data_IF_727041758086
#
_entry.id   IF_727041758086
#
_cell.length_a   1.000
_cell.length_b   1.000
_cell.length_c   1.000
_cell.angle_alpha   90.00
_cell.angle_beta   90.00
_cell.angle_gamma   90.00
#
_symmetry.space_group_name_H-M   'P 1'
#
loop_
_entity.id
_entity.type
_entity.pdbx_description
1 polymer ?
#
# COMPACT_ATOMS: atom_id res chain seq x y z
N UNK A 1 28.10 -13.79 3.42
CA UNK A 1 27.08 -14.27 4.39
C UNK A 1 25.84 -13.08 4.33
N UNK A 2 24.46 -13.26 3.97
CA UNK A 2 23.41 -12.32 4.21
C UNK A 2 23.40 -11.34 5.38
N UNK A 3 23.15 -10.50 5.52
CA UNK A 3 22.88 -9.77 6.74
C UNK A 3 21.43 -9.72 7.53
N UNK A 4 21.07 -10.20 8.46
CA UNK A 4 19.79 -10.01 8.98
C UNK A 4 19.42 -8.75 8.80
N UNK A 5 18.02 -8.74 8.71
CA UNK A 5 17.37 -7.48 8.76
C UNK A 5 17.30 -7.19 10.38
N UNK A 6 17.49 -5.45 10.44
CA UNK A 6 17.70 -4.44 11.30
C UNK A 6 16.80 -3.51 11.24
N UNK A 7 15.71 -4.30 12.12
CA UNK A 7 14.51 -3.01 12.73
C UNK A 7 15.07 -1.59 12.47
N UNK A 8 14.63 -0.50 12.09
CA UNK A 8 15.38 0.38 12.73
C UNK A 8 17.16 0.51 12.43
N UNK A 9 17.60 -0.10 12.02
CA UNK A 9 19.02 -0.14 11.77
C UNK A 9 19.39 1.10 10.62
N UNK A 10 20.63 1.57 9.86
CA UNK A 10 20.67 2.41 8.93
C UNK A 10 19.86 2.15 7.66
N UNK A 11 20.19 0.84 6.87
CA UNK A 11 19.15 0.79 5.84
C UNK A 11 18.47 0.80 6.09
N UNK A 12 17.29 0.36 6.93
CA UNK A 12 16.00 0.48 6.96
C UNK A 12 15.74 1.85 7.02
N UNK A 13 16.31 2.38 7.43
CA UNK A 13 16.20 3.86 8.12
C UNK A 13 16.49 4.57 6.40
N UNK A 14 17.62 4.81 6.29
CA UNK A 14 17.69 5.17 4.33
C UNK A 14 16.78 4.61 3.85
N UNK A 15 16.11 3.72 3.50
CA UNK A 15 15.27 3.42 2.79
C UNK A 15 14.03 3.83 3.06
N UNK A 16 13.38 4.15 4.03
CA UNK A 16 12.49 5.14 4.51
C UNK A 16 12.52 5.93 4.53
N UNK A 17 13.58 6.74 4.45
CA UNK A 17 14.32 8.24 3.93
C UNK A 17 13.80 8.49 2.55
N UNK A 18 14.80 7.08 1.61
CA UNK A 18 14.76 7.10 0.44
C UNK A 18 13.23 7.55 -0.67
N UNK A 19 12.41 6.30 0.54
CA UNK A 19 10.45 6.55 -0.01
C UNK A 19 9.98 7.66 -0.01
N UNK A 20 10.36 8.62 1.48
CA UNK A 20 9.39 9.52 1.96
C UNK A 20 10.15 10.38 1.28
N UNK A 21 11.38 11.33 0.90
CA UNK A 21 11.54 12.09 -0.46
C UNK A 21 11.08 11.66 -1.83
N UNK A 22 11.52 10.33 -2.46
CA UNK A 22 10.47 10.11 -3.58
C UNK A 22 9.42 10.45 -3.34
N UNK A 23 8.51 10.05 -2.67
CA UNK A 23 7.09 10.42 -2.82
C UNK A 23 6.46 12.18 -2.62
N UNK A 24 7.52 12.82 -2.49
CA UNK A 24 7.29 14.23 -2.19
C UNK A 24 7.68 15.04 -3.57
N UNK A 25 9.21 14.65 -3.53
CA UNK A 25 10.16 15.75 -4.15
C UNK A 25 9.75 15.10 -5.98
N UNK A 26 9.47 13.74 -6.04
CA UNK A 26 9.34 13.39 -7.50
C UNK A 26 8.03 14.04 -8.04
N UNK A 27 6.82 13.57 -7.35
CA UNK A 27 5.65 14.65 -7.92
C UNK A 27 5.76 16.03 -7.89
N UNK A 28 6.32 16.28 -7.02
CA UNK A 28 6.73 18.22 -6.70
C UNK A 28 7.38 18.68 -8.11
N UNK A 29 8.10 18.20 -7.95
CA UNK A 29 9.15 18.23 -9.30
C UNK A 29 8.65 18.33 -11.01
N UNK A 30 7.83 16.91 -10.72
CA UNK A 30 6.94 16.96 -11.91
C UNK A 30 5.98 17.86 -11.90
N UNK A 31 5.07 18.53 -11.30
CA UNK A 31 4.16 19.32 -11.27
C UNK A 31 4.21 20.72 -11.44
N UNK A 32 5.62 21.16 -10.39
CA UNK A 32 6.45 22.56 -10.73
C UNK A 32 7.20 22.99 -11.50
N UNK A 33 7.85 21.76 -12.40
CA UNK A 33 9.03 21.99 -12.91
C UNK A 33 9.03 21.54 -14.37
N UNK A 34 8.33 20.46 -14.71
CA UNK A 34 8.08 19.68 -15.62
C UNK A 34 6.71 18.82 -16.04
N UNK A 35 5.99 20.25 -16.03
CA UNK A 35 4.13 19.34 -16.00
C UNK A 35 4.09 18.40 -17.78
N UNK A 36 5.21 18.78 -18.52
CA UNK A 36 4.75 17.61 -19.68
C UNK A 36 5.32 15.96 -19.45
N UNK A 37 5.53 15.81 -18.65
CA UNK A 37 6.75 14.40 -18.00
C UNK A 37 5.52 14.14 -16.85
N UNK A 38 4.66 14.44 -16.69
CA UNK A 38 3.23 13.85 -16.01
C UNK A 38 2.75 12.27 -16.42
N UNK A 39 2.75 12.49 -18.04
CA UNK A 39 2.47 10.98 -17.90
C UNK A 39 3.41 10.17 -18.29
N UNK A 40 4.37 10.64 -18.91
CA UNK A 40 5.90 9.61 -18.93
C UNK A 40 6.14 8.76 -17.13
N UNK A 41 6.62 10.34 -16.15
CA UNK A 41 6.71 9.65 -15.01
C UNK A 41 5.59 8.78 -14.53
N UNK A 42 4.21 8.79 -14.92
CA UNK A 42 3.45 8.00 -14.35
C UNK A 42 3.62 6.74 -15.25
N UNK A 43 3.58 6.50 -15.96
CA UNK A 43 4.14 5.16 -17.04
C UNK A 43 5.21 4.46 -16.55
N UNK A 44 6.15 5.11 -16.34
CA UNK A 44 7.30 4.30 -15.47
C UNK A 44 7.34 4.15 -14.04
N UNK A 45 6.83 4.48 -13.51
CA UNK A 45 5.70 4.74 -12.51
C UNK A 45 5.35 2.57 -12.33
N UNK A 46 3.96 3.06 -12.97
CA UNK A 46 3.23 1.61 -13.41
C UNK A 46 4.15 0.36 -13.85
N UNK A 47 5.00 0.58 -15.34
CA UNK A 47 5.92 0.10 -15.26
C UNK A 47 6.54 -0.68 -14.36
N UNK A 48 7.13 -0.01 -13.51
CA UNK A 48 8.25 -0.13 -12.65
C UNK A 48 7.55 -1.50 -11.38
N UNK A 49 6.32 -0.84 -10.77
CA UNK A 49 5.28 -1.47 -10.15
C UNK A 49 4.95 -2.97 -10.72
N UNK A 50 4.54 -3.26 -12.11
CA UNK A 50 4.20 -4.26 -12.78
C UNK A 50 5.69 -4.83 -13.08
N UNK A 51 6.55 -4.33 -13.55
CA UNK A 51 7.87 -5.18 -13.40
C UNK A 51 8.54 -5.75 -12.33
N UNK A 52 8.68 -5.14 -10.91
CA UNK A 52 8.91 -5.99 -9.89
C UNK A 52 7.66 -7.13 -9.09
N UNK A 53 6.72 -7.08 -9.38
CA UNK A 53 5.38 -8.05 -9.11
C UNK A 53 5.77 -9.08 -10.25
N UNK A 54 6.59 -9.15 -11.30
CA UNK A 54 6.56 -10.32 -12.42
C UNK A 54 7.97 -10.83 -12.02
N UNK A 55 9.10 -9.87 -11.26
CA UNK A 55 10.18 -11.07 -11.07
C UNK A 55 9.61 -11.75 -9.77
N UNK A 56 8.41 -10.94 -8.54
CA UNK A 56 8.19 -11.72 -7.38
C UNK A 56 7.71 -12.69 -7.88
N UNK A 57 6.68 -12.92 -8.87
CA UNK A 57 6.06 -14.20 -9.43
C UNK A 57 6.71 -14.89 -9.66
N UNK A 58 7.49 -14.82 -10.33
CA UNK A 58 8.57 -15.41 -11.12
C UNK A 58 9.43 -16.21 -10.02
N UNK A 59 9.99 -15.62 -9.13
CA UNK A 59 10.32 -16.16 -7.75
C UNK A 59 9.98 -17.11 -7.15
N UNK A 60 8.75 -17.28 -6.62
CA UNK A 60 7.26 -17.41 -6.43
C UNK A 60 7.33 -18.93 -7.03
N UNK A 61 7.48 -18.56 -8.64
CA UNK A 61 6.59 -20.08 -9.58
C UNK A 61 7.94 -20.64 -9.16
N UNK A 62 9.60 -19.87 -9.67
CA UNK A 62 10.69 -21.03 -9.56
C UNK A 62 10.53 -21.93 -8.18
N UNK A 63 10.34 -21.28 -6.95
CA UNK A 63 10.19 -21.59 -5.53
C UNK A 63 9.12 -22.94 -5.65
N UNK A 64 7.81 -22.81 -6.01
CA UNK A 64 7.05 -23.57 -5.28
C UNK A 64 5.89 -24.15 -6.56
N UNK A 65 6.72 -23.66 -7.68
CA UNK A 65 5.93 -24.04 -9.61
C UNK A 65 4.76 -22.97 -9.16
N UNK A 66 3.71 -23.83 -10.43
CA UNK A 66 2.66 -23.16 -11.12
C UNK A 66 1.85 -23.41 -9.78
N UNK A 67 0.88 -22.56 -9.06
CA UNK A 67 0.58 -22.68 -8.07
C UNK A 67 -0.44 -21.86 -7.52
N UNK A 68 -1.28 -21.96 -6.51
CA UNK A 68 -1.75 -21.14 -5.59
C UNK A 68 -1.44 -19.78 -5.32
N UNK A 69 0.04 -19.66 -5.18
CA UNK A 69 0.83 -18.51 -4.16
C UNK A 69 1.30 -18.04 -5.43
N UNK A 70 0.78 -17.71 -6.52
CA UNK A 70 0.88 -17.10 -7.73
C UNK A 70 -0.13 -15.94 -8.21
N UNK A 71 -1.40 -16.15 -6.84
CA UNK A 71 -2.36 -15.26 -6.87
C UNK A 71 -2.54 -14.18 -6.56
N UNK A 72 -2.39 -13.09 -6.97
CA UNK A 72 -2.16 -12.06 -6.65
C UNK A 72 -3.32 -10.97 -5.55
N UNK A 73 -3.55 -12.39 -4.30
CA UNK A 73 -4.49 -12.26 -3.40
C UNK A 73 -3.93 -12.00 -2.41
N UNK A 74 -2.91 -11.51 -1.57
CA UNK A 74 -2.03 -10.73 -0.90
C UNK A 74 -2.81 -9.25 -1.04
N UNK A 75 -2.85 -8.23 -0.12
CA UNK A 75 -3.12 -6.91 -0.24
C UNK A 75 -2.04 -5.81 -0.65
N UNK A 76 -0.74 -6.28 -0.65
CA UNK A 76 0.04 -5.85 -0.94
C UNK A 76 0.25 -6.03 -3.09
N UNK A 77 -0.10 -7.18 -3.29
CA UNK A 77 -0.26 -7.28 -4.81
C UNK A 77 -1.32 -6.56 -5.36
N UNK A 78 -2.58 -6.39 -4.99
CA UNK A 78 -3.75 -5.73 -5.15
C UNK A 78 -3.09 -4.47 -4.45
N UNK A 79 -2.40 -4.14 -4.36
CA UNK A 79 -1.70 -2.43 -4.27
C UNK A 79 -1.57 -1.98 -4.84
N UNK A 80 -0.26 -3.00 -5.39
CA UNK A 80 0.85 -2.34 -6.60
C UNK A 80 -0.29 -2.36 -8.32
N UNK A 81 -1.43 -3.57 -8.55
CA UNK A 81 -2.24 -3.49 -9.19
C UNK A 81 -2.93 -2.21 -9.38
N UNK A 82 -3.56 -1.71 -8.00
CA UNK A 82 -4.31 -0.94 -8.06
C UNK A 82 -3.66 0.80 -8.13
N UNK A 83 -2.39 0.48 -7.90
CA UNK A 83 -1.22 1.77 -8.08
C UNK A 83 -1.11 1.81 -9.52
N UNK A 84 -0.47 0.66 -10.24
CA UNK A 84 -0.38 0.70 -11.28
C UNK A 84 -1.92 1.73 -12.48
N UNK A 85 -2.71 0.85 -11.95
CA UNK A 85 -4.24 0.95 -12.85
C UNK A 85 -4.36 2.98 -12.27
N UNK A 86 -4.62 3.31 -11.08
CA UNK A 86 -4.63 4.75 -10.69
C UNK A 86 -3.77 5.30 -11.66
N UNK A 87 -2.04 5.06 -11.77
CA UNK A 87 -1.39 6.29 -12.62
C UNK A 87 -1.20 6.38 -13.94
N UNK A 88 -2.43 4.87 -14.75
CA UNK A 88 -2.06 4.32 -15.87
C UNK A 88 -3.78 5.58 -16.57
N UNK A 89 -4.78 5.59 -15.73
CA UNK A 89 -6.13 5.85 -15.91
C UNK A 89 -6.57 6.99 -15.23
N UNK A 90 -5.92 7.47 -14.07
CA UNK A 90 -6.55 8.98 -13.13
C UNK A 90 -7.53 8.22 -12.27
N UNK A 91 -7.99 7.14 -12.30
CA UNK A 91 -9.30 6.80 -11.80
C UNK A 91 -9.74 7.30 -10.43
N UNK A 92 -10.15 8.39 -10.61
CA UNK A 92 -10.76 8.79 -8.33
C UNK A 92 -11.15 7.53 -7.38
N UNK A 93 -12.27 6.81 -8.41
CA UNK A 93 -12.93 5.02 -7.57
C UNK A 93 -11.57 4.69 -7.29
N UNK A 94 -10.62 4.44 -7.99
CA UNK A 94 -9.63 3.49 -7.48
C UNK A 94 -8.82 3.99 -6.52
N UNK A 95 -8.46 5.17 -6.80
CA UNK A 95 -7.45 6.23 -5.74
C UNK A 95 -8.15 6.39 -4.55
N UNK A 96 -9.23 6.35 -3.61
CA UNK A 96 -9.97 6.28 -2.73
C UNK A 96 -9.69 4.98 -2.36
N UNK A 97 -9.54 3.83 -2.58
CA UNK A 97 -9.08 2.74 -2.31
C UNK A 97 -7.44 2.31 -1.96
N UNK A 98 -6.78 2.83 -2.86
CA UNK A 98 -5.33 2.72 -2.99
C UNK A 98 -4.67 3.66 -1.62
N UNK A 99 -5.34 5.23 -1.66
CA UNK A 99 -5.06 6.10 -1.29
C UNK A 99 -5.00 5.06 0.59
N UNK A 100 -5.97 4.49 0.88
CA UNK A 100 -6.37 3.89 2.40
C UNK A 100 -5.23 3.02 2.66
N UNK A 101 -5.17 2.12 1.55
CA UNK A 101 -4.28 0.74 1.54
C UNK A 101 -2.75 1.16 1.67
N UNK A 102 -2.50 2.22 0.81
CA UNK A 102 -0.98 2.16 0.90
C UNK A 102 -0.35 3.64 2.11
N UNK A 103 -1.31 4.30 2.72
CA UNK A 103 -0.82 5.11 3.95
C UNK A 103 -1.39 4.52 5.16
N UNK A 104 -2.42 3.26 5.15
CA UNK A 104 -2.16 2.24 6.22
C UNK A 104 -1.29 0.90 6.41
N UNK A 105 -2.01 0.03 5.53
CA UNK A 105 -1.09 -1.45 5.73
C UNK A 105 0.21 -1.32 4.54
N UNK A 106 0.55 -0.83 3.44
CA UNK A 106 1.52 -0.42 2.87
C UNK A 106 2.62 0.43 3.78
N UNK A 107 2.18 1.29 4.55
CA UNK A 107 3.10 2.29 5.40
C UNK A 107 3.28 1.13 6.55
N UNK A 108 2.62 0.20 7.28
CA UNK A 108 2.92 -0.43 8.38
C UNK A 108 3.99 -1.58 7.89
N UNK A 109 3.51 -1.93 6.57
CA UNK A 109 4.63 -2.96 5.68
C UNK A 109 5.99 -2.19 6.20
N UNK A 110 6.44 -1.41 5.96
CA UNK A 110 7.32 0.03 5.25
C UNK A 110 8.15 0.16 7.20
N UNK A 111 7.35 0.74 7.79
CA UNK A 111 7.49 0.76 9.31
C UNK A 111 8.18 -0.38 10.11
N UNK A 112 7.46 -2.06 9.99
CA UNK A 112 7.46 -3.03 10.55
C UNK A 112 7.90 -4.32 9.29
N UNK A 113 8.85 -4.08 8.52
CA UNK A 113 8.41 -5.20 7.91
C UNK A 113 9.07 -6.60 8.41
N UNK A 114 7.87 -7.39 7.75
CA UNK A 114 8.54 -8.95 7.86
C UNK A 114 9.49 -9.41 7.00
N UNK A 115 10.61 -8.93 7.31
CA UNK A 115 11.80 -9.44 6.42
C UNK A 115 12.72 -9.92 7.46
N UNK A 116 13.49 -11.36 7.35
CA UNK A 116 14.64 -11.99 7.56
C UNK A 116 15.97 -11.25 7.31
N UNK A 117 16.26 -11.31 5.70
CA UNK A 117 17.10 -10.68 5.31
C UNK A 117 17.14 -9.54 4.94
N UNK A 118 18.54 -8.83 5.77
CA UNK A 118 18.65 -7.26 5.42
C UNK A 118 19.18 -6.94 3.58
N UNK A 119 19.92 -5.72 4.13
CA UNK A 119 20.44 -4.83 2.67
C UNK A 119 21.76 -5.63 2.51
N UNK A 120 22.06 -6.09 1.30
CA UNK A 120 22.02 -5.59 0.05
C UNK A 120 20.85 -7.19 -0.91
N UNK A 121 19.92 -7.66 0.29
CA UNK A 121 19.39 -9.20 -0.35
C UNK A 121 18.27 -8.79 -1.65
N UNK A 122 18.26 -9.48 -2.30
CA UNK A 122 17.12 -9.21 -3.36
C UNK A 122 15.60 -8.47 -2.54
N UNK A 123 15.77 -9.91 -1.75
CA UNK A 123 14.44 -9.76 -1.19
C UNK A 123 14.22 -8.44 -0.17
N UNK A 124 14.94 -7.79 0.15
CA UNK A 124 15.24 -6.76 0.99
C UNK A 124 14.66 -5.55 -0.44
N UNK A 125 15.82 -5.25 -1.38
CA UNK A 125 15.41 -4.30 -2.77
C UNK A 125 13.90 -4.50 -3.18
N UNK A 126 13.56 -5.99 -3.35
CA UNK A 126 12.32 -6.01 -4.30
C UNK A 126 10.90 -5.46 -2.91
N UNK A 127 11.58 -5.52 -1.79
CA UNK A 127 10.09 -5.59 -0.85
C UNK A 127 10.01 -3.63 -0.57
N UNK A 128 11.59 -3.14 -0.57
CA UNK A 128 11.30 -2.10 -0.19
C UNK A 128 10.86 -0.96 -1.66
N UNK A 129 11.02 -1.30 -2.90
CA UNK A 129 11.15 -1.38 -4.12
C UNK A 129 9.19 -1.31 -3.98
N UNK A 130 8.87 -2.39 -4.29
CA UNK A 130 7.44 -3.20 -4.23
C UNK A 130 6.50 -2.10 -3.41
N UNK A 131 6.32 -2.10 -1.96
CA UNK A 131 5.81 -1.13 -1.29
C UNK A 131 6.32 0.45 -1.03
N UNK A 132 7.44 1.03 -1.81
CA UNK A 132 7.52 2.18 -1.48
C UNK A 132 7.41 3.19 -2.66
N UNK A 133 6.96 2.03 -4.00
CA UNK A 133 6.46 2.81 -5.29
C UNK A 133 5.22 2.77 -5.24
N UNK A 134 3.91 2.10 -3.98
CA UNK A 134 3.19 2.14 -4.00
C UNK A 134 3.07 3.40 -2.98
N UNK A 135 3.24 3.75 -2.09
CA UNK A 135 3.41 4.99 -1.59
C UNK A 135 3.54 6.25 -2.62
N UNK A 136 4.77 6.14 -2.97
CA UNK A 136 5.13 7.36 -4.20
C UNK A 136 4.05 7.50 -5.01
N UNK A 137 3.60 6.18 -5.84
CA UNK A 137 2.29 6.38 -6.85
C UNK A 137 0.97 7.39 -6.34
N UNK A 138 0.73 7.11 -5.04
CA UNK A 138 -0.82 7.15 -4.22
C UNK A 138 -0.39 8.91 -4.15
N UNK A 139 0.94 9.30 -3.81
CA UNK A 139 1.13 10.77 -3.80
C UNK A 139 1.48 11.45 -4.58
N UNK A 140 1.75 10.73 -5.89
CA UNK A 140 1.77 11.39 -7.10
C UNK A 140 0.57 11.28 -7.77
N UNK A 141 0.04 10.41 -7.81
CA UNK A 141 -1.94 10.69 -7.82
C UNK A 141 -2.23 11.91 -6.98
N UNK A 142 -2.14 12.13 -5.74
CA UNK A 142 -2.34 13.63 -4.95
C UNK A 142 -1.70 14.56 -5.55
N UNK A 143 -0.93 14.27 -6.12
CA UNK A 143 0.03 15.80 -6.53
C UNK A 143 0.20 16.20 -7.47
N UNK A 144 0.03 15.61 -8.83
CA UNK A 144 0.28 15.41 -10.25
C UNK A 144 -1.81 15.20 -10.31
N UNK A 145 -2.50 14.17 -10.26
CA UNK A 145 -3.85 14.05 -10.98
C UNK A 145 -4.74 14.76 -10.03
N UNK A 146 -4.19 16.21 -8.92
CA UNK A 146 -4.94 16.22 -7.97
C UNK A 146 -5.68 15.74 -7.26
N UNK A 147 -5.94 14.73 -7.10
CA UNK A 147 -6.70 13.56 -6.67
C UNK A 147 -6.93 13.14 -4.93
N UNK A 148 -7.96 12.90 -4.49
CA UNK A 148 -7.68 13.32 -3.21
C UNK A 148 -9.29 12.79 -1.98
N UNK A 149 -9.38 11.92 -1.06
CA UNK A 149 -10.27 11.34 -0.45
C UNK A 149 -11.39 12.20 -0.20
N UNK A 150 -12.50 11.83 0.10
CA UNK A 150 -13.87 12.19 0.38
C UNK A 150 -14.19 11.79 1.75
N UNK A 151 -15.72 12.44 2.44
CA UNK A 151 -15.68 10.90 3.55
C UNK A 151 -16.67 9.90 2.78
N UNK A 152 -17.48 10.40 1.33
CA UNK A 152 -17.70 8.79 0.66
C UNK A 152 -17.05 8.05 0.62
N UNK A 153 -15.62 8.13 0.61
CA UNK A 153 -14.17 7.09 0.01
C UNK A 153 -14.39 6.38 1.23
N UNK A 154 -14.24 6.81 2.75
CA UNK A 154 -14.27 5.97 3.60
C UNK A 154 -15.02 4.75 3.40
N UNK A 155 -16.39 4.59 3.30
CA UNK A 155 -17.12 3.66 3.47
C UNK A 155 -16.94 2.67 1.99
N UNK A 156 -16.42 3.48 0.91
CA UNK A 156 -16.28 2.71 -0.47
C UNK A 156 -14.89 1.39 -0.10
N UNK A 157 -14.09 2.52 0.71
CA UNK A 157 -12.69 1.77 0.76
C UNK A 157 -13.18 0.69 1.68
N UNK A 158 -13.60 0.84 2.97
CA UNK A 158 -14.29 -0.13 3.72
C UNK A 158 -15.08 -1.37 3.00
N UNK A 159 -15.83 -0.71 2.65
CA UNK A 159 -16.72 -2.02 1.56
C UNK A 159 -16.16 -2.81 0.63
N UNK A 160 -14.91 -2.36 -0.21
CA UNK A 160 -14.14 -3.24 -0.76
C UNK A 160 -12.82 -3.73 -0.08
N UNK A 161 -12.25 -2.90 1.06
CA UNK A 161 -11.23 -4.09 2.09
C UNK A 161 -12.09 -4.93 2.65
N UNK A 162 -13.58 -5.09 2.72
CA UNK A 162 -14.22 -6.37 3.33
C UNK A 162 -14.77 -7.43 2.07
N UNK A 163 -15.02 -6.76 0.98
CA UNK A 163 -15.16 -7.86 0.19
C UNK A 163 -14.27 -8.48 -0.38
N UNK A 164 -12.84 -7.98 -0.57
CA UNK A 164 -11.53 -8.26 -0.95
C UNK A 164 -11.09 -9.74 0.40
N UNK A 165 -11.76 -9.31 1.45
CA UNK A 165 -11.28 -10.09 2.42
C UNK A 165 -12.05 -11.47 2.69
N UNK A 166 -13.33 -11.16 2.43
CA UNK A 166 -14.31 -12.27 2.02
C UNK A 166 -13.96 -12.75 1.33
N UNK A 167 -13.77 -12.83 -0.60
CA UNK A 167 -13.35 -13.41 -1.60
C UNK A 167 -11.36 -13.98 -1.45
N UNK A 168 -10.62 -13.78 -0.57
CA UNK A 168 -9.77 -13.90 -0.43
C UNK A 168 -9.80 -15.38 0.75
N UNK A 169 -10.86 -14.70 1.93
CA UNK A 169 -10.90 -15.83 2.78
C UNK A 169 -11.69 -17.19 1.99
N UNK A 170 -12.61 -16.96 1.61
CA UNK A 170 -13.17 -18.47 0.38
C UNK A 170 -11.86 -18.92 -0.63
N UNK A 171 -11.08 -18.26 -0.66
CA UNK A 171 -10.19 -18.64 -1.65
C UNK A 171 -8.86 -19.93 -1.04
N UNK A 172 -9.12 -19.37 0.28
CA UNK A 172 -7.81 -19.70 1.13
C UNK A 172 -8.12 -20.92 1.79
N UNK A 173 -9.68 -20.79 2.08
CA UNK A 173 -10.68 -22.53 2.08
C UNK A 173 -10.21 -23.18 1.26
N UNK A 174 -10.64 -22.68 0.05
CA UNK A 174 -10.40 -23.91 -1.25
C UNK A 174 -9.36 -24.14 -1.50
N UNK A 175 -8.01 -23.27 -1.16
CA UNK A 175 -7.09 -23.77 -1.65
C UNK A 175 -5.80 -23.97 -0.80
N UNK A 176 -5.94 -24.01 0.37
CA UNK A 176 -5.33 -23.90 1.59
C UNK A 176 -4.43 -23.51 2.01
N UNK A 177 -4.38 -22.04 1.81
CA UNK A 177 -3.56 -21.05 1.43
C UNK A 177 -3.67 -20.15 2.93
N UNK A 178 -3.05 -19.02 2.99
CA UNK A 178 -3.01 -17.90 3.84
C UNK A 178 -2.74 -16.69 3.74
N UNK A 179 -3.53 -16.48 2.29
CA UNK A 179 -3.51 -14.75 1.62
C UNK A 179 -4.29 -13.83 2.91
N UNK A 180 -3.21 -12.45 2.79
CA UNK A 180 -3.14 -11.42 3.96
C UNK A 180 -3.54 -12.08 5.58
N UNK A 181 -2.99 -12.82 5.94
CA UNK A 181 -2.87 -13.76 7.10
C UNK A 181 -4.51 -13.98 7.54
N UNK A 182 -5.25 -14.50 6.75
CA UNK A 182 -6.92 -14.74 7.23
C UNK A 182 -7.15 -15.74 8.06
N UNK A 183 -5.74 -17.22 7.92
CA UNK A 183 -6.21 -18.17 8.34
C UNK A 183 -5.61 -18.43 9.71
N UNK A 184 -3.96 -17.78 9.37
CA UNK A 184 -3.22 -17.80 10.53
C UNK A 184 -2.54 -16.73 10.65
N UNK A 185 -2.06 -16.16 11.92
CA UNK A 185 -0.71 -15.34 11.98
C UNK A 185 0.12 -15.29 11.68
N UNK A 186 1.18 -14.59 11.00
CA UNK A 186 2.38 -14.78 10.86
C UNK A 186 2.94 -15.35 12.21
N UNK A 187 3.99 -16.58 11.48
CA UNK A 187 5.08 -17.06 12.97
C UNK A 187 5.75 -16.02 13.29
N UNK A 188 6.26 -15.14 12.99
CA UNK A 188 6.92 -13.87 13.45
C UNK A 188 6.48 -13.30 14.24
N UNK A 189 7.03 -12.29 15.22
CA UNK A 189 6.73 -11.65 16.14
C UNK A 189 5.97 -10.51 15.47
N UNK A 190 4.67 -10.23 15.53
CA UNK A 190 3.93 -8.76 14.83
C UNK A 190 3.11 -8.30 15.34
N UNK A 191 2.18 -7.26 14.96
CA UNK A 191 1.21 -6.42 15.39
C UNK A 191 -0.35 -7.57 15.44
N UNK A 192 -0.35 -8.34 14.95
CA UNK A 192 -1.19 -9.59 14.62
C UNK A 192 -1.10 -10.37 15.90
N UNK A 193 -0.28 -10.26 16.84
CA UNK A 193 -0.13 -11.53 18.60
C UNK A 193 -1.10 -10.63 19.17
N UNK A 194 -1.79 -9.06 19.30
CA UNK A 194 -2.20 -8.50 19.98
C UNK A 194 -3.93 -8.59 19.72
N UNK A 195 -4.22 -9.12 18.32
CA UNK A 195 -5.27 -8.73 17.84
C UNK A 195 -6.51 -9.79 18.24
N UNK A 196 -5.52 -10.79 19.43
CA UNK A 196 -6.90 -12.04 20.07
C UNK A 196 -7.13 -13.33 19.01
N UNK A 197 -7.47 -14.19 19.40
CA UNK A 197 -7.18 -15.71 18.59
C UNK A 197 -8.01 -15.48 17.14
N UNK A 198 -7.42 -16.38 16.83
CA UNK A 198 -8.55 -16.43 15.30
C UNK A 198 -9.68 -17.25 15.37
N UNK A 199 -10.68 -16.93 14.79
CA UNK A 199 -11.43 -16.17 13.77
C UNK A 199 -11.44 -14.55 14.82
N UNK A 200 -11.22 -14.64 16.08
CA UNK A 200 -12.09 -13.46 16.13
C UNK A 200 -11.09 -12.17 15.84
N UNK A 201 -9.94 -12.18 15.84
CA UNK A 201 -9.03 -10.82 15.15
C UNK A 201 -9.31 -10.57 13.95
N UNK A 202 -10.13 -10.96 12.99
CA UNK A 202 -10.52 -10.30 12.05
C UNK A 202 -11.58 -9.00 12.44
N UNK A 203 -12.35 -9.37 13.57
CA UNK A 203 -12.73 -8.03 14.21
C UNK A 203 -12.02 -6.86 14.08
N UNK A 204 -10.96 -7.56 14.94
CA UNK A 204 -9.81 -6.43 15.59
C UNK A 204 -9.01 -5.60 14.08
N UNK A 205 -8.58 -6.56 13.16
CA UNK A 205 -8.41 -6.09 11.73
C UNK A 205 -9.33 -4.98 11.16
N UNK A 206 -10.61 -5.45 10.89
CA UNK A 206 -11.52 -4.39 10.83
C UNK A 206 -11.79 -3.33 11.67
N UNK A 207 -11.59 -3.50 12.92
CA UNK A 207 -11.90 -1.84 13.37
C UNK A 207 -10.30 -1.36 13.24
N UNK A 208 -9.46 -2.08 13.53
CA UNK A 208 -7.84 -1.11 13.18
C UNK A 208 -8.03 -0.45 11.70
N UNK A 209 -8.30 -1.38 10.66
CA UNK A 209 -8.63 -0.52 9.42
C UNK A 209 -9.43 0.67 9.45
N UNK A 210 -10.80 -0.01 9.80
CA UNK A 210 -11.52 1.54 9.82
C UNK A 210 -10.67 2.79 10.97
N UNK A 211 -10.27 2.32 11.88
CA UNK A 211 -9.80 3.71 12.56
C UNK A 211 -8.17 4.15 11.78
N UNK A 212 -7.57 4.06 11.13
CA UNK A 212 -6.77 3.95 10.12
C UNK A 212 -7.04 4.63 9.15
N UNK A 213 -8.42 4.48 8.37
CA UNK A 213 -8.86 5.53 7.57
C UNK A 213 -9.34 6.73 8.20
N UNK A 214 -10.12 6.66 9.15
CA UNK A 214 -10.40 7.71 10.01
C UNK A 214 -9.29 8.70 10.30
N UNK A 215 -8.02 8.16 11.01
CA UNK A 215 -7.25 8.88 11.19
C UNK A 215 -6.61 9.47 10.13
N UNK A 216 -6.74 8.79 8.86
CA UNK A 216 -6.24 9.50 7.11
C UNK A 216 -6.94 10.10 6.50
N UNK A 217 -7.91 9.99 6.96
CA UNK A 217 -9.41 10.94 6.34
C UNK A 217 -9.29 12.33 7.13
N UNK A 218 -8.66 12.49 8.59
CA UNK A 218 -9.04 13.68 9.42
C UNK A 218 -8.32 15.19 8.73
N UNK A 219 -7.52 14.92 8.46
CA UNK A 219 -6.69 16.59 7.96
C UNK A 219 -7.42 16.65 6.61
N UNK A 220 -8.20 16.24 6.18
CA UNK A 220 -9.10 16.30 4.76
C UNK A 220 -10.64 16.72 5.15
N UNK A 221 -10.74 16.36 6.30
CA UNK A 221 -11.98 16.89 6.67
C UNK A 221 -11.64 18.35 7.85
N UNK A 222 -10.69 18.68 8.03
CA UNK A 222 -10.71 19.66 8.79
C UNK A 222 -10.27 20.66 7.82
N UNK A 223 -9.22 20.35 6.59
CA UNK A 223 -9.31 21.33 5.50
C UNK A 223 -10.16 21.67 5.23
N UNK A 224 -11.42 20.90 4.67
CA UNK A 224 -12.89 21.23 4.23
C UNK A 224 -13.44 22.24 4.73
N UNK A 225 -13.49 22.15 6.20
CA UNK A 225 -14.42 22.71 7.34
C UNK A 225 -13.90 23.98 7.14
N UNK A 226 -12.89 24.47 7.17
CA UNK A 226 -11.98 25.57 7.37
C UNK A 226 -12.11 26.47 5.97
N UNK A 227 -12.13 25.93 4.63
CA UNK A 227 -12.77 26.41 3.69
C UNK A 227 -14.03 26.85 3.40
N UNK A 228 -14.92 25.67 3.71
CA UNK A 228 -16.47 26.28 3.86
C UNK A 228 -16.75 27.52 4.88
N UNK A 229 -15.90 27.52 6.21
CA UNK A 229 -15.94 28.57 7.20
C UNK A 229 -15.45 30.07 6.53
N UNK A 230 -13.91 29.99 5.73
CA UNK A 230 -14.08 31.17 5.33
C UNK A 230 -14.66 31.96 3.86
N UNK A 231 -15.19 30.94 3.10
CA UNK A 231 -16.29 31.38 2.21
C UNK A 231 -17.50 31.50 2.85
N UNK A 232 -17.94 31.25 3.92
CA UNK A 232 -19.22 31.75 4.96
C UNK A 232 -19.06 32.89 5.61
N UNK A 233 -17.45 33.56 5.87
CA UNK A 233 -17.71 35.09 6.45
C UNK A 233 -17.03 35.99 5.45
N UNK A 234 -17.05 35.58 4.15
CA UNK A 234 -16.88 36.78 3.04
C UNK A 234 -15.55 37.75 3.49
N UNK A 235 -14.61 36.64 2.98
CA UNK A 235 -13.12 37.23 2.69
C UNK A 235 -12.25 36.92 0.99
#
# INVERSE_FOLDING_TARGET
MQQTFELFGTAHLASLLVVGVLAILLPLGVRRLRPDWARPVAWLLALLLLAQETVHLWQVAARYGLGAELLPLDLSAMAVLLSAWVLLTGSPRVFEIIYFWAFSATTQALLTPDLAEGFPSLRYILFFLSHGLVVVSVCYAMIVYRLRPYPASIPRAAGMTLAFAVLVAVANLQLGTNFMYLMAKPDRPSLMDWLGPWPWYWLSLLGLALLAFLVLYAPWFIADRRGRRRNATGR
#
